data_IF_870444513406
#
_entry.id   IF_870444513406
#
_cell.length_a   1.000
_cell.length_b   1.000
_cell.length_c   1.000
_cell.angle_alpha   90.00
_cell.angle_beta   90.00
_cell.angle_gamma   90.00
#
_symmetry.space_group_name_H-M   'P 1'
#
loop_
_entity.id
_entity.type
_entity.pdbx_description
1 polymer ?
#
# COMPACT_ATOMS: atom_id res chain seq x y z
N UNK A 1 2.71 -6.69 1.77
CA UNK A 1 2.33 -6.16 0.35
C UNK A 1 1.10 -7.06 0.39
N UNK A 2 -0.13 -6.63 -0.06
CA UNK A 2 -1.53 -6.96 0.05
C UNK A 2 -1.54 -6.97 -1.44
N UNK A 3 -1.91 -7.74 -2.78
CA UNK A 3 -1.94 -7.56 -3.51
C UNK A 3 -3.60 -7.43 -4.44
N UNK A 4 -4.86 -8.07 -3.61
CA UNK A 4 -6.02 -7.81 -3.77
C UNK A 4 -6.77 -6.52 -2.75
N UNK A 5 -7.58 -6.34 -3.08
CA UNK A 5 -9.31 -5.49 -2.59
C UNK A 5 -10.11 -6.67 -1.85
N UNK A 6 -11.28 -6.03 -1.65
CA UNK A 6 -11.80 -6.84 -0.66
C UNK A 6 -13.26 -7.92 -1.02
N UNK A 7 -13.13 -6.92 -3.12
CA UNK A 7 -14.15 -7.61 -4.03
C UNK A 7 -13.00 -8.63 -4.66
N UNK A 8 -12.09 -8.57 -4.49
CA UNK A 8 -10.72 -9.82 -4.98
C UNK A 8 -10.46 -8.72 -6.24
N UNK A 9 -10.54 -7.94 -6.81
CA UNK A 9 -9.59 -6.86 -7.89
C UNK A 9 -8.59 -7.08 -7.33
N UNK A 10 -7.49 -6.70 -8.62
CA UNK A 10 -6.37 -6.30 -7.83
C UNK A 10 -5.98 -4.94 -7.95
N UNK A 11 -5.46 -5.07 -6.57
CA UNK A 11 -5.05 -3.82 -5.96
C UNK A 11 -3.94 -3.99 -5.03
N UNK A 12 -2.96 -3.70 -5.66
CA UNK A 12 -1.45 -3.92 -4.98
C UNK A 12 -1.67 -2.84 -3.65
N UNK A 13 -1.37 -2.78 -2.33
CA UNK A 13 -1.03 -1.54 -1.80
C UNK A 13 -0.56 -2.47 -0.31
N UNK A 14 0.21 -1.13 0.10
CA UNK A 14 1.08 -1.41 1.07
C UNK A 14 0.16 -0.40 2.68
N UNK A 15 0.19 -1.48 3.47
CA UNK A 15 -0.07 -1.43 5.36
C UNK A 15 1.18 -0.81 6.03
N UNK A 16 1.23 0.71 6.16
CA UNK A 16 2.13 1.19 7.09
C UNK A 16 1.84 1.72 8.39
N UNK A 17 2.54 0.94 9.42
CA UNK A 17 2.22 1.49 10.93
C UNK A 17 3.34 2.84 11.39
N UNK A 18 3.21 3.54 11.19
CA UNK A 18 4.18 4.68 11.66
C UNK A 18 3.99 5.43 12.80
N UNK A 19 5.15 5.39 13.68
CA UNK A 19 5.08 6.28 14.91
C UNK A 19 4.70 7.80 14.91
N UNK A 20 3.76 8.50 15.49
CA UNK A 20 3.62 9.51 15.57
C UNK A 20 4.54 10.74 16.59
N UNK A 21 6.01 10.39 15.91
CA UNK A 21 7.42 10.86 15.95
C UNK A 21 8.84 10.81 15.62
N UNK A 22 9.48 10.58 16.39
CA UNK A 22 10.58 10.06 16.19
C UNK A 22 12.24 10.40 16.84
N UNK A 23 13.06 9.54 16.63
CA UNK A 23 14.40 9.79 17.43
C UNK A 23 14.86 10.84 17.15
N UNK A 24 15.58 11.70 18.14
CA UNK A 24 16.22 13.55 17.63
C UNK A 24 17.67 13.25 16.84
N UNK A 25 18.07 14.17 15.91
CA UNK A 25 18.98 13.57 15.38
C UNK A 25 20.50 13.16 16.00
N UNK A 26 20.89 13.72 17.08
CA UNK A 26 21.34 13.15 18.19
C UNK A 26 21.13 12.19 18.96
N UNK A 27 20.11 11.26 18.98
CA UNK A 27 19.68 10.36 19.59
C UNK A 27 19.02 10.09 20.85
N UNK A 28 19.15 11.48 21.25
CA UNK A 28 18.99 11.50 22.54
C UNK A 28 18.18 12.19 23.50
N UNK A 29 16.89 12.18 22.55
CA UNK A 29 15.42 12.23 22.91
C UNK A 29 13.74 12.22 21.77
N UNK A 30 12.89 11.56 22.16
CA UNK A 30 11.93 11.59 21.42
C UNK A 30 11.30 12.84 21.08
N UNK A 31 11.00 13.05 19.45
CA UNK A 31 10.06 13.76 18.94
C UNK A 31 8.90 13.94 18.42
N UNK A 32 7.90 13.84 19.35
CA UNK A 32 6.38 13.83 18.84
C UNK A 32 6.13 15.01 17.98
N UNK A 33 4.97 14.44 17.03
CA UNK A 33 4.61 14.84 15.51
C UNK A 33 3.54 15.70 16.76
N UNK A 34 2.84 17.27 15.82
CA UNK A 34 2.03 17.92 16.50
C UNK A 34 0.80 17.51 16.72
N UNK A 35 0.02 17.71 17.59
CA UNK A 35 -1.13 17.43 18.40
C UNK A 35 -2.10 17.16 17.07
N UNK A 36 -2.91 16.50 16.74
CA UNK A 36 -3.62 15.96 15.32
C UNK A 36 -3.41 15.28 13.94
N UNK A 37 -3.30 15.99 13.29
CA UNK A 37 -2.45 15.17 12.13
C UNK A 37 -1.62 15.16 11.62
N UNK A 38 -0.80 14.21 11.31
CA UNK A 38 0.83 14.09 11.07
C UNK A 38 1.18 14.40 9.94
N UNK A 39 0.81 14.05 8.74
CA UNK A 39 1.30 14.67 7.45
C UNK A 39 0.01 15.22 6.19
N UNK A 40 -0.09 16.02 5.39
CA UNK A 40 -0.85 16.23 4.63
C UNK A 40 -1.12 15.16 3.07
N UNK A 41 -2.06 14.73 3.68
CA UNK A 41 -2.60 13.39 3.13
C UNK A 41 -2.23 14.09 1.45
N UNK A 42 -2.08 14.87 0.90
CA UNK A 42 -2.09 15.34 -0.92
C UNK A 42 -0.85 15.40 -1.20
N UNK A 43 0.02 16.09 0.53
CA UNK A 43 1.59 16.19 0.35
C UNK A 43 2.15 14.55 -0.32
N UNK A 44 2.20 14.12 0.91
CA UNK A 44 2.24 12.78 0.69
C UNK A 44 2.26 11.88 -0.51
N UNK A 45 0.99 11.56 -0.78
CA UNK A 45 0.39 11.40 -2.03
C UNK A 45 1.65 11.61 -3.20
N UNK A 46 1.61 13.07 -3.26
CA UNK A 46 2.35 13.51 -4.20
C UNK A 46 3.92 13.17 -4.24
N UNK A 47 4.47 13.22 -2.85
CA UNK A 47 5.91 13.18 -2.30
C UNK A 47 6.18 11.45 -2.74
N UNK A 48 5.17 10.63 -2.39
CA UNK A 48 5.29 8.85 -2.54
C UNK A 48 5.15 8.87 -4.05
N UNK A 49 4.04 9.10 -4.68
CA UNK A 49 4.64 9.02 -6.61
C UNK A 49 5.68 9.47 -6.59
N UNK A 50 6.43 10.26 -6.54
CA UNK A 50 7.26 11.07 -7.32
C UNK A 50 8.46 10.23 -6.71
N UNK A 51 8.81 9.99 -5.49
CA UNK A 51 9.84 8.43 -4.87
C UNK A 51 9.62 7.85 -5.27
N UNK A 52 9.03 6.78 -5.38
CA UNK A 52 8.34 5.69 -5.91
C UNK A 52 8.83 5.43 -7.08
N UNK A 53 8.54 6.70 -8.32
CA UNK A 53 8.37 6.85 -9.38
C UNK A 53 10.35 6.50 -10.11
N UNK A 54 11.00 7.97 -9.34
CA UNK A 54 12.40 8.11 -8.88
C UNK A 54 13.26 6.58 -8.81
N UNK A 55 12.70 6.08 -7.53
CA UNK A 55 13.43 4.66 -7.43
C UNK A 55 13.36 3.67 -8.22
N UNK A 56 12.20 3.61 -8.41
CA UNK A 56 11.58 2.33 -9.97
C UNK A 56 12.25 2.78 -11.10
N UNK A 57 12.47 3.74 -11.54
CA UNK A 57 13.93 4.11 -12.86
C UNK A 57 15.18 3.71 -12.77
N UNK A 58 15.47 4.02 -11.34
CA UNK A 58 17.19 4.13 -11.05
C UNK A 58 17.16 2.40 -10.83
N UNK A 59 15.88 1.49 -10.47
CA UNK A 59 16.15 0.01 -10.15
C UNK A 59 16.10 -0.62 -12.22
N UNK A 60 15.04 0.59 -12.79
CA UNK A 60 15.29 -0.11 -14.26
C UNK A 60 16.71 -0.22 -15.31
N UNK A 61 17.30 1.12 -14.43
CA UNK A 61 18.25 1.78 -15.70
C UNK A 61 19.85 0.41 -14.85
N UNK A 62 19.25 0.10 -13.64
CA UNK A 62 20.10 -1.07 -12.98
C UNK A 62 20.17 -2.19 -13.27
N UNK A 63 19.17 -2.61 -14.30
CA UNK A 63 18.83 -4.15 -14.69
C UNK A 63 18.29 -4.94 -13.54
N UNK A 64 17.76 -4.25 -12.47
CA UNK A 64 17.33 -4.75 -11.38
C UNK A 64 15.93 -5.36 -11.13
N UNK A 65 15.39 -5.16 -12.49
CA UNK A 65 13.64 -5.35 -12.45
C UNK A 65 13.69 -6.38 -13.68
N UNK A 66 12.82 -7.68 -13.50
CA UNK A 66 12.58 -9.07 -13.99
C UNK A 66 11.12 -8.23 -14.57
N UNK A 67 11.10 -8.53 -16.20
CA UNK A 67 9.69 -8.26 -17.11
C UNK A 67 9.20 -9.80 -17.76
N UNK A 68 8.40 -10.41 -17.42
CA UNK A 68 7.76 -11.43 -18.26
C UNK A 68 6.13 -11.47 -19.08
N UNK A 69 6.08 -12.49 -19.72
CA UNK A 69 5.18 -12.88 -20.17
C UNK A 69 4.34 -11.16 -21.34
N UNK A 70 2.89 -10.79 -20.49
CA UNK A 70 2.58 -9.10 -21.55
C UNK A 70 3.64 -8.35 -21.18
N UNK A 71 4.41 -8.12 -20.39
CA UNK A 71 5.43 -7.19 -19.75
C UNK A 71 6.46 -7.14 -20.10
N UNK A 72 6.89 -8.22 -21.09
CA UNK A 72 8.24 -8.27 -21.31
C UNK A 72 8.77 -7.14 -21.97
N UNK A 73 7.82 -6.34 -23.04
CA UNK A 73 8.26 -5.08 -23.57
C UNK A 73 8.76 -3.82 -23.01
N UNK A 74 8.45 -4.27 -21.56
CA UNK A 74 9.10 -2.96 -20.60
C UNK A 74 10.42 -3.00 -19.88
N UNK A 75 10.81 -4.09 -20.32
CA UNK A 75 12.82 -4.34 -20.38
C UNK A 75 13.48 -2.78 -21.23
N UNK A 76 12.20 -2.75 -22.36
CA UNK A 76 12.91 -1.62 -23.48
C UNK A 76 12.63 -0.19 -22.46
N UNK A 77 13.98 0.53 -22.49
CA UNK A 77 14.06 1.86 -22.05
C UNK A 77 13.01 2.82 -22.08
N UNK A 78 12.80 2.74 -23.34
CA UNK A 78 11.57 3.85 -23.84
C UNK A 78 10.26 3.43 -23.58
N UNK A 79 10.03 1.83 -23.70
CA UNK A 79 8.51 1.49 -23.10
C UNK A 79 8.63 1.73 -21.41
N UNK A 80 9.59 1.67 -21.14
CA UNK A 80 9.84 1.95 -19.84
C UNK A 80 9.57 3.13 -19.40
N UNK A 81 10.18 4.20 -19.83
CA UNK A 81 9.61 5.50 -19.94
C UNK A 81 8.34 6.40 -20.01
N UNK A 82 7.93 5.60 -21.43
CA UNK A 82 6.48 6.25 -21.40
C UNK A 82 5.47 5.58 -20.42
N UNK A 83 5.87 4.34 -20.08
CA UNK A 83 4.89 4.02 -18.78
C UNK A 83 5.19 4.75 -17.81
N UNK A 84 6.20 4.93 -17.24
CA UNK A 84 6.18 6.09 -15.73
C UNK A 84 5.58 7.48 -16.33
N UNK A 85 5.67 7.96 -17.32
CA UNK A 85 5.17 9.52 -18.02
C UNK A 85 3.27 9.42 -17.75
N UNK A 86 2.99 8.28 -18.01
CA UNK A 86 1.59 7.65 -17.86
C UNK A 86 1.28 8.13 -16.14
N UNK A 87 1.87 6.82 -15.76
CA UNK A 87 1.77 6.81 -14.24
C UNK A 87 1.83 7.99 -13.45
N UNK A 88 2.58 8.61 -13.85
CA UNK A 88 3.03 9.99 -13.24
C UNK A 88 1.63 10.94 -13.41
N UNK A 89 1.01 11.05 -14.50
CA UNK A 89 -0.36 11.89 -14.70
C UNK A 89 -1.83 11.88 -13.73
N UNK A 90 -1.15 9.71 -13.61
CA UNK A 90 -2.53 9.81 -12.35
C UNK A 90 -2.33 10.20 -11.14
N UNK A 91 -3.35 10.42 -10.18
CA UNK A 91 -3.96 10.50 -8.91
C UNK A 91 -3.86 9.38 -8.11
N UNK A 92 -2.77 9.37 -6.99
CA UNK A 92 -1.96 8.11 -6.09
C UNK A 92 -2.73 8.46 -5.10
N UNK A 93 -3.10 7.92 -4.34
CA UNK A 93 -3.91 7.89 -3.31
C UNK A 93 -3.23 6.77 -1.66
N UNK A 94 -2.35 8.28 -0.94
CA UNK A 94 -2.08 7.78 0.09
C UNK A 94 -3.17 8.03 1.33
N UNK A 95 -3.51 7.26 2.09
CA UNK A 95 -4.66 7.49 3.22
C UNK A 95 -3.85 7.39 4.20
N UNK A 96 -3.63 8.05 4.97
CA UNK A 96 -3.34 8.29 6.41
C UNK A 96 -4.17 8.57 7.67
N UNK A 97 -4.66 7.94 8.56
CA UNK A 97 -5.66 8.24 9.98
C UNK A 97 -4.73 8.03 11.14
N UNK A 98 -5.85 9.02 12.35
CA UNK A 98 -4.94 9.18 13.81
C UNK A 98 -4.64 8.04 13.72
N UNK A 99 -3.68 7.61 14.90
CA UNK A 99 -3.17 6.80 15.88
C UNK A 99 -4.24 5.80 16.28
N UNK A 100 -3.99 4.16 16.01
CA UNK A 100 -4.53 3.62 16.97
C UNK A 100 -4.52 4.05 18.40
N UNK A 101 -5.64 4.09 19.19
CA UNK A 101 -5.98 4.53 20.58
C UNK A 101 -5.36 3.96 21.57
N UNK A 102 -4.06 3.34 21.33
CA UNK A 102 -3.28 2.71 22.23
C UNK A 102 -2.01 1.63 21.94
N UNK A 103 -1.08 1.26 22.27
CA UNK A 103 -0.48 -0.05 22.25
C UNK A 103 -0.98 -1.29 21.86
N UNK A 104 -2.48 -1.49 22.90
CA UNK A 104 -3.37 -3.00 22.44
C UNK A 104 -3.97 -2.99 21.12
N UNK A 105 -4.29 -1.81 20.35
CA UNK A 105 -5.42 -1.41 18.99
C UNK A 105 -4.02 -2.00 17.82
N UNK A 106 -2.88 -1.80 17.95
CA UNK A 106 -1.76 -1.81 16.98
C UNK A 106 -1.46 -3.52 17.32
N UNK A 107 -1.19 -4.03 18.32
CA UNK A 107 -1.18 -5.54 18.30
C UNK A 107 -2.76 -6.03 17.80
N UNK A 108 -3.79 -5.46 18.05
CA UNK A 108 -4.71 -6.10 17.62
C UNK A 108 -4.98 -6.48 15.95
N UNK A 109 -4.58 -4.55 15.55
CA UNK A 109 -4.52 -4.48 14.65
C UNK A 109 -3.66 -5.57 13.29
N UNK A 110 -2.22 -5.69 14.09
CA UNK A 110 -1.01 -6.75 13.27
C UNK A 110 -1.71 -7.86 13.81
N UNK A 111 -2.16 -8.50 14.97
CA UNK A 111 -2.66 -9.80 15.37
C UNK A 111 -3.71 -10.21 14.11
N UNK A 112 -4.72 -9.09 13.86
CA UNK A 112 -5.51 -9.83 12.10
C UNK A 112 -4.66 -9.71 11.30
N UNK A 113 -3.50 -9.16 10.82
CA UNK A 113 -2.66 -9.35 9.50
C UNK A 113 -2.49 -10.62 9.65
N UNK A 114 -1.73 -11.19 10.99
CA UNK A 114 -0.91 -12.10 11.00
C UNK A 114 -1.87 -13.92 10.72
N UNK A 115 -3.12 -13.59 10.76
CA UNK A 115 -4.12 -14.82 10.90
C UNK A 115 -5.00 -14.56 10.11
N UNK A 116 -5.22 -13.93 9.17
CA UNK A 116 -6.34 -13.51 8.21
C UNK A 116 -5.73 -13.71 6.63
N UNK A 117 -6.60 -14.34 6.03
CA UNK A 117 -6.14 -14.85 4.55
C UNK A 117 -7.02 -14.15 3.96
N UNK A 118 -6.79 -13.84 2.12
CA UNK A 118 -7.61 -12.80 1.52
C UNK A 118 -9.34 -13.21 1.67
N UNK A 119 -9.92 -13.70 2.48
CA UNK A 119 -11.49 -13.33 2.54
C UNK A 119 -11.28 -14.11 4.56
N UNK A 120 -12.11 -12.89 5.00
CA UNK A 120 -12.49 -13.92 6.20
C UNK A 120 -13.28 -15.04 6.51
N UNK A 121 -13.22 -15.84 7.47
CA UNK A 121 -14.11 -17.20 7.82
C UNK A 121 -15.66 -16.75 7.54
N UNK A 122 -15.84 -15.57 8.73
CA UNK A 122 -17.42 -14.99 8.89
C UNK A 122 -18.00 -14.24 6.96
N UNK A 123 -17.19 -14.45 6.66
CA UNK A 123 -17.69 -13.23 5.39
C UNK A 123 -17.81 -14.79 4.28
N UNK A 124 -17.80 -16.10 4.58
CA UNK A 124 -18.17 -17.28 3.88
C UNK A 124 -19.40 -17.75 3.92
N UNK A 125 -20.39 -17.62 2.80
CA UNK A 125 -21.97 -17.92 3.30
C UNK A 125 -22.17 -19.61 2.92
N UNK A 126 -21.46 -19.75 1.73
CA UNK A 126 -21.28 -21.16 1.58
C UNK A 126 -19.88 -21.78 0.59
N UNK A 127 -19.76 -23.55 0.63
CA UNK A 127 -18.44 -23.48 -0.20
C UNK A 127 -18.88 -25.13 -1.01
N UNK A 128 -19.17 -25.26 -1.93
CA UNK A 128 -19.24 -26.53 -2.68
C UNK A 128 -17.57 -26.68 -3.20
N UNK A 129 -17.76 -28.27 -4.37
CA UNK A 129 -16.94 -28.17 -5.09
C UNK A 129 -15.76 -27.76 -6.29
N UNK A 130 -17.16 -26.59 -6.72
CA UNK A 130 -16.59 -25.69 -7.60
C UNK A 130 -17.17 -24.26 -7.38
N UNK A 131 -17.59 -23.64 -6.46
CA UNK A 131 -18.26 -22.14 -5.81
C UNK A 131 -17.95 -22.24 -4.36
N UNK A 132 -17.34 -21.00 -4.33
CA UNK A 132 -17.09 -20.70 -3.09
C UNK A 132 -18.17 -19.10 -2.87
N UNK A 133 -19.15 -18.96 -2.47
CA UNK A 133 -20.13 -17.95 -1.63
C UNK A 133 -19.24 -17.00 -0.59
N UNK A 134 -19.51 -15.67 -1.08
CA UNK A 134 -19.24 -14.94 0.42
C UNK A 134 -20.07 -13.47 0.09
N UNK A 135 -19.96 -12.89 1.28
CA UNK A 135 -20.17 -11.44 1.29
C UNK A 135 -19.59 -10.62 1.12
N UNK A 136 -19.55 -9.52 0.10
CA UNK A 136 -18.64 -8.37 0.19
C UNK A 136 -19.35 -6.83 0.77
N UNK A 137 -18.27 -6.03 0.72
CA UNK A 137 -18.79 -4.68 0.96
C UNK A 137 -19.05 -3.82 -0.63
N UNK A 138 -19.68 -3.71 -0.72
CA UNK A 138 -19.87 -2.80 -1.97
C UNK A 138 -19.37 -1.14 -1.40
N UNK A 139 -18.43 -0.06 -1.89
CA UNK A 139 -18.51 0.99 -1.69
C UNK A 139 -19.21 1.91 -2.64
N UNK A 140 -20.02 1.65 -3.58
CA UNK A 140 -20.73 2.73 -4.01
C UNK A 140 -22.38 2.77 -3.89
N UNK A 141 -22.27 1.98 -2.93
CA UNK A 141 -24.13 1.84 -1.97
C UNK A 141 -23.73 1.77 -0.79
#
# INVERSE_FOLDING_TARGET
LHSWGQTLTYHPHLHCIVPGGGVSPDGTRWISCRPGFFLPMRVLSRLFRRRFLEELRVAHDAGRLGFFGNLAHLAKPDAFARLLAEVRRLEWVVYAKPPFGGPEQVLAYLGRYTHRVAIANSRLISMDDDRVAFRWRDYRH
#
